data_IF_187260482209
#
_entry.id   IF_187260482209
#
_cell.length_a   1.000
_cell.length_b   1.000
_cell.length_c   1.000
_cell.angle_alpha   90.00
_cell.angle_beta   90.00
_cell.angle_gamma   90.00
#
_symmetry.space_group_name_H-M   'P 1'
#
loop_
_entity.id
_entity.type
_entity.pdbx_description
1 polymer ?
#
# COMPACT_ATOMS: atom_id res chain seq x y z
N UNK A 1 -12.57 -3.49 2.49
CA UNK A 1 -12.52 -4.71 3.24
C UNK A 1 -13.13 -5.52 2.17
N UNK A 2 -13.35 -6.58 1.41
CA UNK A 2 -14.09 -7.10 1.08
C UNK A 2 -14.17 -7.59 -0.54
N UNK A 3 -15.01 -8.52 -1.23
CA UNK A 3 -14.60 -8.93 -2.47
C UNK A 3 -14.78 -7.59 -3.72
N UNK A 4 -14.73 -7.66 -4.69
CA UNK A 4 -15.50 -6.42 -5.92
C UNK A 4 -16.49 -6.43 -6.02
N UNK A 5 -17.18 -7.13 -5.71
CA UNK A 5 -18.48 -6.89 -5.59
C UNK A 5 -19.27 -6.63 -3.97
N UNK A 6 -18.50 -6.16 -3.06
CA UNK A 6 -19.10 -6.47 -1.69
C UNK A 6 -17.99 -5.38 -0.72
N UNK A 7 -17.34 -3.99 -1.38
CA UNK A 7 -16.43 -3.61 -1.18
C UNK A 7 -16.54 -2.59 -0.58
N UNK A 8 -15.90 -1.93 0.74
CA UNK A 8 -16.61 -0.96 1.72
C UNK A 8 -15.15 -0.10 1.65
N UNK A 9 -15.01 1.29 1.22
CA UNK A 9 -14.29 1.98 1.49
C UNK A 9 -14.57 3.41 2.92
N UNK A 10 -14.03 3.16 3.52
CA UNK A 10 -14.10 3.98 5.16
C UNK A 10 -13.38 5.08 4.68
N UNK A 11 -14.01 6.44 5.09
CA UNK A 11 -13.47 7.71 5.11
C UNK A 11 -13.14 8.37 6.46
N UNK A 12 -12.11 8.43 6.70
CA UNK A 12 -12.16 9.22 8.00
C UNK A 12 -12.70 10.96 8.17
N UNK A 13 -12.79 11.68 8.88
CA UNK A 13 -13.56 12.95 9.21
C UNK A 13 -12.11 13.75 8.81
N UNK A 14 -10.98 13.72 9.44
CA UNK A 14 -10.11 14.45 9.34
C UNK A 14 -9.72 14.53 7.78
N UNK A 15 -10.10 13.37 7.00
CA UNK A 15 -9.80 13.24 5.67
C UNK A 15 -10.71 14.34 4.85
N UNK A 16 -11.96 14.36 5.41
CA UNK A 16 -12.93 14.87 4.84
C UNK A 16 -12.85 16.83 4.99
N UNK A 17 -11.91 17.02 6.35
CA UNK A 17 -12.03 18.29 6.68
C UNK A 17 -10.21 18.88 5.47
N UNK A 18 -9.36 17.95 5.21
CA UNK A 18 -8.49 18.68 4.11
C UNK A 18 -8.75 18.34 3.14
N UNK A 19 -9.19 17.69 2.34
CA UNK A 19 -9.63 17.23 0.92
C UNK A 19 -10.70 18.34 0.58
N UNK A 20 -10.58 18.81 -0.54
CA UNK A 20 -12.00 19.78 -1.51
C UNK A 20 -12.25 18.27 -2.08
N UNK A 21 -13.64 18.22 -2.54
CA UNK A 21 -14.49 17.16 -3.53
C UNK A 21 -13.54 16.64 -4.81
N UNK A 22 -12.75 17.55 -5.31
CA UNK A 22 -12.62 17.31 -6.55
C UNK A 22 -10.91 16.46 -6.33
N UNK A 23 -9.98 16.62 -5.02
CA UNK A 23 -9.04 15.86 -4.34
C UNK A 23 -9.70 14.68 -3.74
N UNK A 24 -10.92 14.60 -3.04
CA UNK A 24 -11.80 13.29 -2.33
C UNK A 24 -11.70 12.58 -3.46
N UNK A 25 -12.62 13.05 -4.29
CA UNK A 25 -13.03 12.40 -5.76
C UNK A 25 -11.59 11.52 -6.14
N UNK A 26 -10.53 12.57 -6.61
CA UNK A 26 -9.39 11.80 -7.14
C UNK A 26 -8.66 10.58 -6.03
N UNK A 27 -8.62 10.71 -4.85
CA UNK A 27 -8.42 9.41 -3.33
C UNK A 27 -9.34 8.36 -3.90
N UNK A 28 -10.72 8.89 -3.93
CA UNK A 28 -11.80 7.59 -4.30
C UNK A 28 -11.56 6.92 -5.35
N UNK A 29 -11.47 7.40 -6.47
CA UNK A 29 -11.26 6.50 -7.57
C UNK A 29 -9.91 6.09 -7.44
N UNK A 30 -8.76 6.61 -6.92
CA UNK A 30 -7.19 5.34 -6.50
C UNK A 30 -8.03 4.41 -6.02
N UNK A 31 -9.12 4.35 -4.79
CA UNK A 31 -8.80 3.01 -4.35
C UNK A 31 -10.14 2.42 -4.79
N UNK A 32 -11.32 2.78 -5.31
CA UNK A 32 -11.75 2.00 -6.79
C UNK A 32 -10.58 1.62 -7.65
N UNK A 33 -10.29 2.15 -7.90
CA UNK A 33 -8.88 1.23 -9.05
C UNK A 33 -8.21 0.23 -8.29
N UNK A 34 -7.92 0.51 -6.70
CA UNK A 34 -7.33 -0.94 -6.57
C UNK A 34 -8.19 -1.97 -6.07
N UNK A 35 -9.30 -1.44 -6.06
CA UNK A 35 -10.64 -3.08 -5.24
C UNK A 35 -11.02 -3.47 -6.99
N UNK A 36 -10.94 -2.84 -8.18
CA UNK A 36 -11.18 -3.09 -9.59
C UNK A 36 -10.18 -4.04 -10.40
N UNK A 37 -8.72 -3.77 -9.80
CA UNK A 37 -7.81 -4.85 -9.96
C UNK A 37 -7.17 -6.01 -9.05
N UNK A 38 -8.04 -6.01 -7.98
CA UNK A 38 -8.47 -6.94 -6.96
C UNK A 38 -6.62 -6.60 -6.26
N UNK A 39 -6.05 -5.54 -6.30
CA UNK A 39 -4.78 -5.69 -5.63
C UNK A 39 -4.53 -6.40 -4.15
N UNK A 40 -5.77 -5.95 -3.05
CA UNK A 40 -5.26 -6.63 -2.03
C UNK A 40 -5.41 -8.37 -2.03
N UNK A 41 -5.92 -9.11 -3.35
CA UNK A 41 -5.71 -10.75 -3.57
C UNK A 41 -4.59 -10.47 -4.25
N UNK A 42 -3.70 -10.20 -4.75
CA UNK A 42 -2.79 -9.91 -5.58
C UNK A 42 -1.55 -9.69 -4.24
N UNK A 43 -1.34 -9.01 -3.75
CA UNK A 43 -0.34 -8.47 -2.44
C UNK A 43 -0.72 -10.02 -1.37
N UNK A 44 -2.20 -10.14 -1.04
CA UNK A 44 -2.03 -11.25 -0.52
C UNK A 44 -1.23 -12.78 -0.99
N UNK A 45 -1.05 -13.00 -2.27
CA UNK A 45 -0.54 -14.00 -2.48
C UNK A 45 0.69 -13.73 -2.55
N UNK A 46 1.24 -12.55 -3.00
CA UNK A 46 2.67 -12.41 -2.76
C UNK A 46 2.70 -12.66 -1.28
N UNK A 47 1.85 -12.15 -0.98
CA UNK A 47 3.13 -12.06 0.68
C UNK A 47 3.03 -13.50 1.34
N UNK A 48 2.01 -14.69 0.59
CA UNK A 48 2.06 -16.19 1.18
C UNK A 48 3.22 -16.83 0.58
N UNK A 49 3.46 -16.49 -0.49
CA UNK A 49 4.54 -16.82 -2.14
C UNK A 49 5.62 -16.27 -0.71
N UNK A 50 6.26 -14.97 -0.35
CA UNK A 50 7.15 -14.44 0.42
C UNK A 50 7.23 -15.79 1.84
N UNK A 51 6.27 -16.02 2.55
CA UNK A 51 6.18 -16.86 3.72
C UNK A 51 6.83 -17.98 3.18
N UNK A 52 6.61 -18.76 2.48
CA UNK A 52 6.86 -20.14 1.74
C UNK A 52 8.14 -19.99 1.62
N UNK A 53 8.98 -18.84 0.21
CA UNK A 53 10.19 -18.59 0.02
C UNK A 53 11.15 -18.95 1.35
N UNK A 54 11.01 -17.55 2.63
CA UNK A 54 11.16 -17.56 3.97
C UNK A 54 11.20 -18.74 4.45
N UNK A 55 10.10 -19.49 4.47
CA UNK A 55 10.40 -20.73 5.30
C UNK A 55 11.34 -22.01 4.94
N UNK A 56 11.00 -22.32 3.63
CA UNK A 56 12.05 -23.20 2.61
C UNK A 56 13.24 -22.63 2.85
N UNK A 57 13.55 -21.13 2.65
CA UNK A 57 14.86 -20.79 2.42
C UNK A 57 15.30 -21.20 4.38
N UNK A 58 14.74 -20.66 5.46
CA UNK A 58 15.29 -21.23 7.08
C UNK A 58 15.46 -22.44 7.13
N UNK A 59 14.48 -23.52 6.63
CA UNK A 59 14.35 -24.83 6.77
C UNK A 59 15.65 -25.28 5.66
N UNK A 60 15.48 -24.84 4.37
CA UNK A 60 17.21 -25.50 4.06
C UNK A 60 18.63 -25.45 4.92
N UNK A 61 18.43 -23.66 5.30
CA UNK A 61 19.62 -23.32 5.84
C UNK A 61 19.76 -24.24 6.88
N UNK A 62 18.85 -24.49 7.73
CA UNK A 62 18.93 -25.55 9.23
C UNK A 62 19.39 -27.10 8.60
N UNK A 63 19.18 -27.39 7.76
CA UNK A 63 19.33 -28.84 7.05
C UNK A 63 20.97 -28.60 6.83
N UNK A 64 20.99 -27.56 6.06
CA UNK A 64 22.91 -27.40 5.79
C UNK A 64 23.70 -27.06 7.45
N UNK A 65 22.72 -26.35 8.27
CA UNK A 65 24.00 -26.73 9.43
C UNK A 65 23.82 -27.79 10.04
N UNK A 66 22.63 -28.61 10.46
CA UNK A 66 22.69 -29.86 10.68
C UNK A 66 22.96 -31.00 10.67
N UNK A 67 23.62 -30.66 8.76
CA UNK A 67 24.48 -31.74 7.96
C UNK A 67 25.95 -31.11 8.03
N UNK A 68 25.97 -30.27 8.29
CA UNK A 68 27.37 -29.73 8.66
C UNK A 68 29.15 -30.76 8.95
N UNK A 69 28.45 -31.43 9.70
CA UNK A 69 29.18 -32.65 10.18
C UNK A 69 29.94 -33.58 8.90
N UNK A 70 28.36 -33.62 8.52
CA UNK A 70 28.69 -35.15 7.00
C UNK A 70 28.89 -34.46 6.26
N UNK A 71 28.91 -33.02 5.73
CA UNK A 71 29.66 -32.24 4.88
C UNK A 71 31.21 -32.39 5.01
N UNK A 72 31.53 -31.81 6.32
CA UNK A 72 32.71 -31.67 6.64
C UNK A 72 33.76 -33.27 6.32
N UNK A 73 32.71 -34.42 7.23
CA UNK A 73 33.48 -35.44 6.38
C UNK A 73 33.60 -36.35 5.23
N UNK A 74 32.81 -35.40 4.43
CA UNK A 74 33.30 -36.15 3.06
C UNK A 74 31.81 -36.53 2.71
N UNK A 75 31.11 -37.21 3.50
CA UNK A 75 29.96 -37.75 3.30
C UNK A 75 28.41 -37.29 2.87
N UNK A 76 28.55 -36.10 2.45
CA UNK A 76 27.38 -35.47 2.15
C UNK A 76 27.84 -34.56 1.36
N UNK A 77 27.75 -33.89 0.34
CA UNK A 77 28.04 -32.57 -0.86
C UNK A 77 26.95 -32.02 -1.15
N UNK A 78 26.88 -30.83 -0.46
CA UNK A 78 26.06 -29.53 -1.02
C UNK A 78 26.80 -28.48 -1.61
N UNK A 79 26.21 -28.40 -3.09
CA UNK A 79 26.69 -27.39 -3.79
C UNK A 79 26.20 -26.12 -3.29
N UNK A 80 27.47 -25.20 -3.75
CA UNK A 80 27.47 -23.97 -2.91
C UNK A 80 26.64 -22.89 -3.55
N UNK A 81 26.31 -23.31 -4.79
CA UNK A 81 24.86 -22.45 -5.74
C UNK A 81 23.36 -23.10 -4.72
N UNK A 82 23.32 -23.52 -4.18
CA UNK A 82 22.02 -23.76 -3.39
C UNK A 82 22.03 -22.97 -1.83
N UNK A 83 23.14 -22.87 -1.22
CA UNK A 83 23.41 -22.11 -0.51
C UNK A 83 23.14 -20.92 -0.91
N UNK A 84 24.15 -20.20 -1.75
CA UNK A 84 23.65 -19.04 -2.01
C UNK A 84 22.42 -18.42 -2.35
N UNK A 85 21.52 -19.38 -2.99
CA UNK A 85 20.03 -19.60 -3.46
C UNK A 85 19.18 -19.39 -2.12
N UNK A 86 19.65 -20.13 -0.81
CA UNK A 86 18.77 -20.31 0.53
C UNK A 86 19.01 -19.20 0.56
N UNK A 87 19.99 -18.00 0.87
CA UNK A 87 20.27 -16.96 1.46
C UNK A 87 19.92 -15.91 0.70
N UNK A 88 20.20 -15.64 -0.37
CA UNK A 88 19.31 -14.40 -1.15
C UNK A 88 17.96 -14.55 -1.35
N UNK A 89 17.08 -15.76 -2.08
CA UNK A 89 15.77 -16.23 -1.95
C UNK A 89 14.55 -15.37 -1.57
N UNK A 90 14.80 -15.08 0.01
CA UNK A 90 13.95 -14.32 0.77
C UNK A 90 13.74 -12.45 0.71
N UNK A 91 15.18 -11.94 0.38
CA UNK A 91 15.49 -10.51 -0.21
C UNK A 91 15.15 -10.42 -1.75
N UNK A 92 15.35 -11.39 -2.75
CA UNK A 92 14.87 -11.30 -3.69
C UNK A 92 13.45 -11.26 -3.94
N UNK A 93 12.89 -12.08 -3.41
CA UNK A 93 11.19 -12.05 -2.61
C UNK A 93 10.49 -10.84 -2.40
N UNK A 94 11.15 -10.19 -1.42
CA UNK A 94 11.04 -9.33 -0.90
C UNK A 94 11.04 -7.78 -2.03
N UNK A 95 11.75 -8.03 -2.70
CA UNK A 95 12.32 -7.01 -3.70
C UNK A 95 11.17 -6.72 -5.10
N UNK A 96 10.79 -8.16 -5.35
CA UNK A 96 9.76 -8.21 -6.39
C UNK A 96 8.64 -7.80 -5.81
N UNK A 97 7.85 -7.83 -4.46
CA UNK A 97 7.03 -7.50 -4.07
C UNK A 97 6.73 -6.10 -3.65
N UNK A 98 7.94 -5.26 -3.36
CA UNK A 98 8.18 -4.01 -3.63
C UNK A 98 8.07 -3.53 -4.97
N UNK A 99 8.34 -4.08 -5.79
CA UNK A 99 8.32 -3.74 -7.18
C UNK A 99 7.05 -4.00 -7.96
N UNK A 100 6.10 -5.27 -7.12
CA UNK A 100 4.95 -5.28 -7.83
C UNK A 100 3.91 -4.31 -6.98
N UNK A 101 4.05 -3.97 -5.66
CA UNK A 101 3.07 -2.71 -5.12
C UNK A 101 3.68 -1.35 -5.63
N UNK A 102 4.88 -1.10 -6.11
CA UNK A 102 5.08 0.67 -6.54
C UNK A 102 4.27 0.14 -8.02
N UNK A 103 4.70 -0.87 -8.92
CA UNK A 103 3.69 -0.73 -10.15
C UNK A 103 1.76 -0.30 -10.21
N UNK A 104 1.67 -0.82 -8.81
CA UNK A 104 -0.22 -0.96 -8.89
C UNK A 104 -0.02 0.39 -8.20
N UNK A 105 0.80 1.10 -7.64
CA UNK A 105 0.05 2.51 -6.99
C UNK A 105 0.37 2.98 -8.56
N UNK A 106 1.16 3.58 -9.45
CA UNK A 106 0.87 3.69 -10.26
C UNK A 106 0.08 3.67 -11.67
N UNK A 107 -0.18 2.07 -12.00
CA UNK A 107 -1.97 1.74 -12.34
C UNK A 107 -2.84 2.41 -11.11
N UNK A 108 -3.65 2.41 -10.23
CA UNK A 108 -4.21 3.08 -9.66
C UNK A 108 -4.19 4.37 -9.47
N UNK A 109 -3.35 5.07 -9.56
CA UNK A 109 -2.88 6.60 -10.04
C UNK A 109 -3.56 7.14 -11.58
N UNK A 110 -3.47 5.79 -12.19
CA UNK A 110 -3.37 6.37 -13.74
C UNK A 110 -5.47 5.87 -13.89
N UNK A 111 -5.65 4.88 -13.17
CA UNK A 111 -6.87 4.84 -13.45
C UNK A 111 -7.78 5.61 -12.98
N UNK A 112 -7.14 6.41 -11.80
CA UNK A 112 -8.06 7.47 -10.98
C UNK A 112 -7.83 8.89 -11.96
N UNK A 113 -7.42 9.11 -12.66
CA UNK A 113 -7.22 10.02 -13.55
C UNK A 113 -7.76 9.79 -14.45
N UNK A 114 -7.73 8.70 -14.99
CA UNK A 114 -9.17 8.28 -15.76
C UNK A 114 -10.38 8.23 -15.63
N UNK A 115 -10.64 8.26 -14.64
CA UNK A 115 -12.14 7.90 -13.75
C UNK A 115 -12.37 9.37 -13.79
N UNK A 116 -11.49 10.20 -12.73
CA UNK A 116 -12.64 11.66 -12.41
C UNK A 116 -12.18 12.45 -13.76
N UNK A 117 -11.52 12.15 -14.84
CA UNK A 117 -10.95 13.16 -15.86
C UNK A 117 -10.00 14.51 -15.46
N UNK A 118 -9.71 14.04 -14.09
CA UNK A 118 -9.11 15.53 -13.30
C UNK A 118 -7.77 14.85 -12.30
N UNK A 119 -6.67 14.66 -13.34
CA UNK A 119 -5.23 13.79 -12.81
C UNK A 119 -4.52 15.39 -11.69
N UNK A 120 -4.99 16.57 -11.93
CA UNK A 120 -4.60 17.61 -10.66
C UNK A 120 -5.55 17.36 -9.76
N UNK A 121 -6.97 17.20 -9.64
CA UNK A 121 -7.79 16.45 -8.34
C UNK A 121 -6.55 15.41 -7.41
N UNK A 122 -6.57 14.44 -8.35
CA UNK A 122 -5.56 13.31 -7.26
C UNK A 122 -3.94 14.31 -6.69
N UNK A 123 -3.14 14.90 -7.72
CA UNK A 123 -2.10 15.92 -7.65
C UNK A 123 -1.95 16.50 -6.03
N UNK A 124 -3.34 17.22 -6.25
CA UNK A 124 -3.63 17.98 -5.24
C UNK A 124 -4.11 17.27 -3.81
N UNK A 125 -4.44 16.78 -3.83
CA UNK A 125 -4.59 15.29 -2.77
C UNK A 125 -3.39 14.85 -2.15
N UNK A 126 -2.62 14.12 -2.84
CA UNK A 126 -1.16 13.57 -2.86
C UNK A 126 -0.11 14.82 -2.14
N UNK A 127 -0.51 16.23 -2.52
CA UNK A 127 0.53 17.62 -1.49
C UNK A 127 0.00 17.64 -0.72
N UNK A 128 -1.47 17.18 -0.09
CA UNK A 128 -2.28 17.76 0.98
C UNK A 128 -1.85 16.65 2.26
N UNK A 129 -2.17 15.30 1.65
CA UNK A 129 -1.53 13.86 2.33
C UNK A 129 0.02 14.25 3.04
N UNK A 130 0.81 14.44 1.99
CA UNK A 130 2.01 14.43 2.03
C UNK A 130 2.43 15.64 3.20
N UNK A 131 2.13 16.52 3.02
CA UNK A 131 2.33 17.13 3.91
C UNK A 131 1.51 16.63 5.05
N UNK A 132 0.55 16.59 5.68
CA UNK A 132 0.15 15.82 7.12
C UNK A 132 0.76 15.09 7.23
N UNK A 133 1.32 14.01 6.44
CA UNK A 133 2.10 12.76 6.99
C UNK A 133 3.35 12.99 7.83
N UNK A 134 3.89 14.73 6.73
CA UNK A 134 5.55 14.84 6.74
C UNK A 134 5.58 15.37 8.66
N UNK A 135 4.22 16.11 8.80
CA UNK A 135 3.91 16.76 9.93
C UNK A 135 3.51 15.81 11.14
N UNK A 136 3.25 15.46 11.00
CA UNK A 136 2.73 13.70 12.05
C UNK A 136 4.08 13.01 13.03
N UNK A 137 5.07 12.48 11.27
CA UNK A 137 6.38 12.68 12.13
C UNK A 137 7.50 13.12 12.39
N UNK A 138 7.46 14.84 12.69
CA UNK A 138 7.99 16.08 12.94
C UNK A 138 7.94 15.96 14.28
N UNK A 139 6.38 15.72 14.66
CA UNK A 139 5.84 15.95 15.62
C UNK A 139 6.18 14.55 16.32
N UNK A 140 6.26 13.70 16.37
CA UNK A 140 6.12 12.27 17.19
C UNK A 140 7.45 12.14 17.09
N UNK A 141 8.45 12.08 16.26
CA UNK A 141 9.81 11.03 16.23
C UNK A 141 10.93 12.32 16.61
N UNK A 142 11.04 13.82 16.28
CA UNK A 142 12.04 14.66 16.48
C UNK A 142 11.25 16.13 16.40
N UNK A 143 11.22 16.89 17.36
CA UNK A 143 11.60 18.35 17.81
C UNK A 143 12.14 19.15 17.27
N UNK A 144 12.19 19.40 15.99
CA UNK A 144 13.19 20.42 15.63
C UNK A 144 14.45 19.95 14.65
N UNK A 145 14.66 18.61 13.94
CA UNK A 145 15.68 18.20 12.87
C UNK A 145 14.76 17.68 12.03
N UNK A 146 15.00 18.18 10.77
CA UNK A 146 14.50 17.67 9.73
C UNK A 146 15.12 16.66 9.48
N UNK A 147 15.27 15.26 8.97
CA UNK A 147 15.39 14.12 8.47
C UNK A 147 15.58 14.03 6.93
N UNK A 148 16.94 13.59 6.13
CA UNK A 148 16.85 13.01 4.62
C UNK A 148 16.67 11.26 4.97
N UNK A 149 15.34 11.13 4.20
CA UNK A 149 14.64 10.05 4.22
C UNK A 149 15.76 8.76 3.62
N UNK A 150 15.36 7.58 4.27
CA UNK A 150 16.22 6.28 3.29
C UNK A 150 15.07 6.02 2.60
N UNK A 151 14.48 5.71 1.56
CA UNK A 151 13.20 5.73 1.03
C UNK A 151 13.21 4.12 0.17
N UNK A 152 13.71 3.23 1.62
CA UNK A 152 13.71 1.77 0.95
C UNK A 152 12.60 1.18 1.55
N UNK A 153 11.59 1.63 3.04
CA UNK A 153 10.61 1.10 3.64
C UNK A 153 9.90 2.02 3.49
N UNK A 154 9.01 2.68 2.38
CA UNK A 154 7.94 3.48 2.55
C UNK A 154 7.41 1.87 1.28
N UNK A 155 6.07 1.66 1.27
CA UNK A 155 5.29 0.64 0.23
C UNK A 155 4.81 1.14 -0.57
N UNK A 156 4.70 2.83 -0.56
CA UNK A 156 4.13 3.59 -1.66
C UNK A 156 5.76 3.77 -2.27
N UNK A 157 5.52 4.07 -3.58
CA UNK A 157 6.26 5.32 -4.63
C UNK A 157 6.76 6.10 -4.30
N UNK A 158 7.58 7.24 -4.31
CA UNK A 158 7.86 8.97 -3.83
C UNK A 158 6.67 9.39 -4.61
N UNK A 159 6.38 10.41 -3.71
CA UNK A 159 5.22 11.00 -4.17
C UNK A 159 5.37 11.99 -5.41
N UNK A 160 6.82 12.47 -5.35
CA UNK A 160 7.11 13.48 -6.76
C UNK A 160 7.09 12.59 -8.21
N UNK A 161 7.55 11.37 -7.82
CA UNK A 161 7.59 10.46 -8.83
C UNK A 161 6.00 10.12 -9.17
N UNK A 162 5.06 10.06 -8.02
CA UNK A 162 3.76 9.69 -8.85
C UNK A 162 3.58 10.98 -9.48
N UNK A 163 3.29 12.51 -8.98
CA UNK A 163 3.37 13.66 -9.20
C UNK A 163 3.53 13.80 -10.46
N UNK A 164 4.90 13.55 -10.94
CA UNK A 164 5.87 13.51 -12.17
C UNK A 164 4.85 12.91 -13.49
N UNK A 165 4.55 11.57 -13.10
CA UNK A 165 3.33 10.99 -13.95
C UNK A 165 1.88 10.99 -13.84
N UNK A 166 1.66 11.49 -13.32
CA UNK A 166 -0.06 12.80 -13.40
C UNK A 166 0.04 13.48 -13.91
N UNK A 167 1.19 14.05 -14.26
CA UNK A 167 1.46 15.18 -14.40
C UNK A 167 1.65 15.17 -16.11
N UNK A 168 2.73 14.18 -16.38
CA UNK A 168 2.92 13.22 -17.80
C UNK A 168 1.20 12.88 -18.48
N UNK A 169 0.38 12.94 -17.73
CA UNK A 169 -1.02 12.33 -18.50
C UNK A 169 -1.73 13.79 -18.93
N UNK A 170 -2.14 13.49 -20.14
CA UNK A 170 -2.39 15.27 -20.83
C UNK A 170 -3.43 16.26 -19.84
N UNK A 171 -3.44 17.04 -19.89
CA UNK A 171 -4.00 18.25 -19.43
C UNK A 171 -5.81 17.55 -20.32
N UNK A 172 -6.30 17.57 -18.98
CA UNK A 172 -7.34 16.89 -19.14
C UNK A 172 -8.81 17.52 -18.78
N UNK A 173 -9.92 18.36 -19.19
CA UNK A 173 -11.11 18.90 -18.39
C UNK A 173 -11.76 18.43 -17.16
N UNK A 174 -11.42 20.17 -17.00
CA UNK A 174 -12.06 20.41 -15.39
C UNK A 174 -13.45 19.27 -15.80
N UNK A 175 -13.69 18.23 -14.72
CA UNK A 175 -15.04 18.30 -14.07
C UNK A 175 -15.31 18.80 -13.17
N UNK A 176 -16.75 19.86 -13.11
CA UNK A 176 -17.08 20.33 -12.60
C UNK A 176 -17.91 19.42 -11.55
N UNK A 177 -16.82 18.68 -10.75
CA UNK A 177 -18.08 18.39 -9.39
C UNK A 177 -18.62 19.09 -8.75
N UNK A 178 -19.92 18.82 -8.65
CA UNK A 178 -20.43 20.02 -7.97
C UNK A 178 -20.74 19.94 -6.84
N UNK A 179 -20.19 21.09 -6.29
CA UNK A 179 -20.38 21.49 -4.98
C UNK A 179 -20.83 20.53 -3.66
N UNK A 180 -20.53 20.14 -2.87
CA UNK A 180 -21.07 19.14 -1.96
C UNK A 180 -22.35 20.03 -1.29
N UNK A 181 -22.18 20.87 -0.78
CA UNK A 181 -22.96 22.31 -0.54
C UNK A 181 -24.57 22.15 -1.36
N UNK A 182 -25.15 20.86 -0.95
CA UNK A 182 -26.28 21.14 -1.47
C UNK A 182 -26.94 19.77 -1.48
N UNK A 183 -26.20 18.71 -1.46
CA UNK A 183 -26.86 17.54 -1.16
C UNK A 183 -26.88 17.29 0.59
N UNK A 184 -28.09 17.65 1.25
CA UNK A 184 -28.73 17.19 2.10
C UNK A 184 -27.50 15.65 2.52
N UNK A 185 -26.92 15.49 3.32
CA UNK A 185 -26.50 13.93 3.81
C UNK A 185 -27.69 13.42 4.86
N UNK A 186 -27.95 12.51 3.99
CA UNK A 186 -28.49 11.98 5.32
C UNK A 186 -28.29 11.84 6.12
N UNK A 187 -28.80 12.04 7.35
CA UNK A 187 -28.41 12.18 8.82
C UNK A 187 -27.88 10.81 8.55
N UNK A 188 -26.58 10.31 8.95
CA UNK A 188 -26.25 9.62 9.27
C UNK A 188 -26.31 8.90 10.14
N UNK A 189 -26.86 7.96 10.37
CA UNK A 189 -27.73 7.18 11.76
C UNK A 189 -26.80 6.55 12.34
N UNK A 190 -26.26 6.97 13.32
CA UNK A 190 -25.09 6.47 14.14
C UNK A 190 -25.73 4.97 14.33
N UNK A 191 -24.34 4.26 13.93
CA UNK A 191 -24.81 2.45 14.27
C UNK A 191 -25.06 1.87 15.65
N UNK A 192 -26.83 1.96 15.43
CA UNK A 192 -27.64 1.91 16.88
C UNK A 192 -26.94 0.29 17.46
N UNK A 193 -25.53 -0.39 17.05
CA UNK A 193 -25.46 -0.95 18.13
C UNK A 193 -24.22 -0.68 18.91
N UNK A 194 -24.12 -0.99 20.07
CA UNK A 194 -23.30 -0.28 21.28
C UNK A 194 -22.21 -1.63 20.90
N UNK A 195 -20.80 -1.35 20.51
CA UNK A 195 -19.37 -2.37 19.91
C UNK A 195 -19.71 -3.47 21.71
N UNK A 196 -20.18 -4.60 21.39
CA UNK A 196 -20.08 -5.54 22.34
C UNK A 196 -19.01 -6.11 22.29
N UNK A 197 -17.83 -5.36 23.79
CA UNK A 197 -16.42 -6.29 23.98
C UNK A 197 -16.93 -7.95 24.26
N UNK A 198 -16.06 -8.41 23.77
CA UNK A 198 -16.08 -9.93 24.12
C UNK A 198 -14.02 -9.94 23.59
N UNK A 199 -13.95 -10.88 24.38
CA UNK A 199 -12.35 -11.28 24.95
C UNK A 199 -11.39 -11.57 23.61
N UNK A 200 -12.18 -11.72 22.12
CA UNK A 200 -11.61 -12.18 20.59
C UNK A 200 -11.64 -11.74 19.62
N UNK A 201 -12.23 -10.06 19.89
CA UNK A 201 -12.47 -8.99 19.01
C UNK A 201 -13.86 -8.13 18.34
N UNK A 202 -13.44 -7.58 17.73
CA UNK A 202 -15.37 -6.77 16.89
C UNK A 202 -15.90 -7.47 15.99
N UNK A 203 -16.97 -7.98 15.60
CA UNK A 203 -17.73 -7.85 14.86
C UNK A 203 -19.27 -6.85 15.04
N UNK A 204 -19.62 -6.81 13.91
CA UNK A 204 -20.88 -5.79 13.63
C UNK A 204 -22.02 -6.67 14.29
#
# INVERSE_FOLDING_TARGET
MGSPEDSTICVTDGLLEILDGRELAGVLAHEIGHIAHRDLWIMGLADVMSRLVSLASWMGQLLVLVNLPLVMAGMVHVPWSVVVLLIFAPTLMALIQLGLSRTREYDADRVAADLTGDPEGLIGALGKLERRVGRFWEDIFLPGRRIPEPSLLRTHPPVESRIARLRALAPSRTLSVPPMAGHAMPALTSPQAQPRFRSFGFYW
#
